data_IF_837569814341
#
_entry.id   IF_837569814341
#
_cell.length_a   1.000
_cell.length_b   1.000
_cell.length_c   1.000
_cell.angle_alpha   90.00
_cell.angle_beta   90.00
_cell.angle_gamma   90.00
#
_symmetry.space_group_name_H-M   'P 1'
#
loop_
_entity.id
_entity.type
_entity.pdbx_description
1 polymer ?
#
# COMPACT_ATOMS: atom_id res chain seq x y z
N UNK A 1 25.26 -9.20 -6.29
CA UNK A 1 26.43 -9.62 -5.73
C UNK A 1 27.03 -10.84 -5.06
N UNK A 2 25.57 -11.55 -4.15
CA UNK A 2 25.51 -12.93 -3.75
C UNK A 2 25.74 -14.30 -4.77
N UNK A 3 24.95 -13.79 -5.55
CA UNK A 3 24.88 -15.06 -6.86
C UNK A 3 25.96 -15.06 -7.34
N UNK A 4 26.43 -13.91 -7.80
CA UNK A 4 28.32 -14.01 -8.43
C UNK A 4 28.87 -14.54 -7.38
N UNK A 5 29.18 -14.49 -6.07
CA UNK A 5 29.64 -15.37 -5.56
C UNK A 5 29.63 -16.18 -5.18
N UNK A 6 28.53 -16.79 -5.36
CA UNK A 6 28.33 -18.20 -5.49
C UNK A 6 28.44 -18.80 -6.59
N UNK A 7 28.60 -18.13 -7.73
CA UNK A 7 29.18 -18.78 -9.34
C UNK A 7 30.70 -19.18 -9.03
N UNK A 8 31.00 -18.10 -8.62
CA UNK A 8 33.02 -18.12 -8.03
C UNK A 8 33.06 -19.19 -6.97
N UNK A 9 32.38 -19.58 -6.64
CA UNK A 9 32.76 -20.30 -5.01
C UNK A 9 33.27 -20.18 -3.76
N UNK A 10 32.97 -18.48 -3.89
CA UNK A 10 33.26 -17.95 -3.14
C UNK A 10 32.58 -18.10 -1.58
N UNK A 11 31.16 -18.51 -1.51
CA UNK A 11 30.45 -18.43 -0.56
C UNK A 11 29.70 -19.57 -1.03
N UNK A 12 29.01 -20.55 0.28
CA UNK A 12 28.41 -21.64 0.33
C UNK A 12 27.51 -21.37 1.17
N UNK A 13 26.46 -20.93 0.86
CA UNK A 13 25.34 -20.26 1.40
C UNK A 13 23.56 -20.37 0.51
N UNK A 14 22.87 -20.45 0.92
CA UNK A 14 21.16 -20.53 0.58
C UNK A 14 21.09 -19.30 0.33
N UNK A 15 20.49 -19.15 -0.95
CA UNK A 15 20.40 -17.21 -1.25
C UNK A 15 18.46 -17.23 -1.62
N UNK A 16 18.12 -16.70 -0.77
CA UNK A 16 16.46 -16.30 -1.22
C UNK A 16 16.39 -14.84 -1.37
N UNK A 17 15.15 -14.80 -2.70
CA UNK A 17 15.09 -13.11 -2.75
C UNK A 17 13.55 -13.08 -2.43
N UNK A 18 13.32 -12.27 -2.01
CA UNK A 18 11.86 -11.93 -1.23
C UNK A 18 11.36 -10.67 -2.58
N UNK A 19 10.27 -10.30 -3.74
CA UNK A 19 9.88 -9.76 -4.11
C UNK A 19 8.99 -8.68 -3.54
N UNK A 20 9.10 -7.71 -2.97
CA UNK A 20 8.21 -7.03 -2.56
C UNK A 20 7.51 -5.93 -3.16
N UNK A 21 6.88 -6.29 -4.32
CA UNK A 21 6.17 -5.96 -5.09
C UNK A 21 4.89 -6.68 -5.97
N UNK A 22 3.86 -6.79 -6.53
CA UNK A 22 2.67 -7.50 -7.12
C UNK A 22 2.97 -7.59 -8.43
N UNK A 23 4.27 -6.82 -8.96
CA UNK A 23 4.18 -7.27 -10.78
C UNK A 23 5.54 -7.72 -10.21
N UNK A 24 6.51 -8.65 -11.68
CA UNK A 24 8.07 -9.01 -11.62
C UNK A 24 8.42 -8.00 -12.29
N UNK A 25 10.18 -7.95 -12.48
CA UNK A 25 11.11 -7.45 -12.63
C UNK A 25 12.08 -8.05 -13.54
N UNK A 26 12.45 -8.03 -14.79
CA UNK A 26 13.81 -9.17 -15.54
C UNK A 26 15.15 -8.65 -14.63
N UNK A 27 14.74 -7.81 -13.82
CA UNK A 27 16.57 -7.29 -12.99
C UNK A 27 16.65 -7.63 -11.92
N UNK A 28 15.37 -8.70 -11.65
CA UNK A 28 15.15 -9.02 -9.80
C UNK A 28 15.84 -10.58 -10.30
N UNK A 29 15.79 -11.16 -11.57
CA UNK A 29 16.41 -12.66 -12.24
C UNK A 29 17.51 -12.23 -12.54
N UNK A 30 18.55 -11.73 -12.25
CA UNK A 30 20.09 -11.47 -12.85
C UNK A 30 20.63 -12.43 -11.59
N UNK A 31 20.72 -13.33 -12.25
CA UNK A 31 22.19 -14.59 -11.41
C UNK A 31 20.89 -15.72 -10.70
N UNK A 32 19.69 -15.89 -11.10
CA UNK A 32 18.47 -16.57 -10.59
C UNK A 32 18.85 -17.98 -10.36
N UNK A 33 19.83 -18.59 -11.63
CA UNK A 33 20.09 -19.68 -11.73
C UNK A 33 21.26 -20.24 -10.15
N UNK A 34 21.53 -19.48 -9.51
CA UNK A 34 22.68 -18.92 -8.25
C UNK A 34 21.51 -18.80 -6.93
N UNK A 35 19.99 -18.75 -7.02
CA UNK A 35 19.68 -18.63 -6.15
C UNK A 35 18.46 -19.68 -5.53
N UNK A 36 18.29 -20.19 -4.49
CA UNK A 36 17.82 -20.96 -4.31
C UNK A 36 15.98 -21.16 -3.99
N UNK A 37 15.21 -19.79 -3.50
CA UNK A 37 14.22 -19.47 -3.54
C UNK A 37 13.89 -18.07 -4.16
N UNK A 38 12.44 -18.41 -4.42
CA UNK A 38 11.53 -16.99 -4.95
C UNK A 38 10.47 -16.95 -3.85
N UNK A 39 10.02 -15.88 -3.27
CA UNK A 39 8.90 -15.47 -2.88
C UNK A 39 8.47 -14.29 -3.37
N UNK A 40 7.18 -14.63 -4.09
CA UNK A 40 6.47 -13.82 -4.40
C UNK A 40 5.14 -13.20 -3.87
N UNK A 41 4.87 -12.45 -4.09
CA UNK A 41 3.50 -11.72 -4.02
C UNK A 41 2.25 -12.84 -4.07
N UNK A 42 1.91 -12.83 -5.27
CA UNK A 42 0.85 -13.45 -6.14
C UNK A 42 0.80 -14.90 -7.51
N UNK A 43 0.19 -15.49 -7.67
CA UNK A 43 -0.20 -16.21 -8.66
C UNK A 43 0.48 -15.74 -9.74
N UNK A 44 0.58 -14.88 -10.16
CA UNK A 44 0.53 -14.07 -11.99
C UNK A 44 2.18 -13.76 -11.72
N UNK A 45 2.51 -13.63 -10.61
CA UNK A 45 4.23 -13.26 -10.89
C UNK A 45 5.18 -15.06 -10.39
N UNK A 46 4.72 -15.85 -9.86
CA UNK A 46 4.99 -17.07 -9.82
C UNK A 46 5.40 -17.75 -11.55
N UNK A 47 3.75 -17.14 -12.40
CA UNK A 47 4.53 -17.73 -13.93
C UNK A 47 5.04 -17.10 -14.54
N UNK A 48 4.87 -15.85 -14.58
CA UNK A 48 6.15 -14.98 -15.45
C UNK A 48 7.56 -15.34 -15.02
N UNK A 49 7.83 -15.40 -13.59
CA UNK A 49 8.99 -16.06 -13.10
C UNK A 49 9.44 -16.90 -13.83
N UNK A 50 8.24 -18.67 -14.30
CA UNK A 50 8.63 -19.58 -14.94
C UNK A 50 8.76 -19.46 -16.00
N UNK A 51 8.10 -18.19 -16.73
CA UNK A 51 8.28 -17.94 -17.78
C UNK A 51 9.39 -16.96 -18.50
N UNK A 52 10.10 -16.76 -17.52
CA UNK A 52 11.64 -16.17 -17.31
C UNK A 52 12.63 -17.16 -17.24
N UNK A 53 12.29 -18.33 -16.93
CA UNK A 53 12.85 -19.56 -16.71
C UNK A 53 13.43 -19.78 -15.43
N UNK A 54 13.32 -19.62 -14.97
CA UNK A 54 13.25 -19.88 -13.38
C UNK A 54 12.07 -21.67 -12.58
N UNK A 55 12.93 -22.01 -12.61
CA UNK A 55 12.44 -23.50 -11.97
C UNK A 55 11.42 -23.14 -10.88
N UNK A 56 10.09 -23.78 -10.86
CA UNK A 56 8.89 -23.73 -10.31
C UNK A 56 8.75 -24.37 -8.53
N UNK A 57 9.88 -24.98 -8.76
CA UNK A 57 10.26 -25.66 -7.46
C UNK A 57 11.13 -24.64 -6.51
N UNK A 58 11.83 -23.38 -7.15
CA UNK A 58 12.33 -22.68 -6.30
C UNK A 58 11.04 -21.55 -6.00
N UNK A 59 10.46 -21.49 -6.81
CA UNK A 59 9.15 -20.17 -6.55
C UNK A 59 7.73 -20.29 -5.23
N UNK A 60 7.51 -19.50 -4.73
CA UNK A 60 6.90 -19.37 -3.63
C UNK A 60 5.96 -18.28 -3.49
N UNK A 61 4.51 -18.45 -3.99
CA UNK A 61 3.98 -17.53 -3.29
C UNK A 61 3.20 -17.43 -1.80
N UNK A 62 4.03 -16.68 -1.47
CA UNK A 62 3.34 -16.27 0.07
C UNK A 62 2.81 -15.14 0.42
N UNK A 63 3.14 -14.05 -0.43
CA UNK A 63 3.12 -12.54 -0.43
C UNK A 63 4.00 -12.36 0.33
N UNK A 64 4.12 -10.71 0.59
CA UNK A 64 5.10 -10.13 1.02
C UNK A 64 4.63 -9.98 2.38
N UNK A 65 6.33 -9.97 2.90
CA UNK A 65 6.28 -10.09 4.27
C UNK A 65 5.97 -8.45 5.51
N UNK A 66 5.22 -8.94 6.35
CA UNK A 66 4.38 -7.57 6.88
C UNK A 66 4.89 -7.38 8.68
N UNK A 67 5.07 -6.43 9.53
CA UNK A 67 4.84 -6.72 10.58
C UNK A 67 3.60 -7.36 11.39
N UNK A 68 3.61 -8.10 12.15
CA UNK A 68 2.42 -8.83 13.37
C UNK A 68 1.56 -8.24 13.85
N UNK A 69 1.73 -6.02 14.04
CA UNK A 69 1.36 -5.43 14.47
C UNK A 69 -0.04 -5.23 13.73
N UNK A 70 -0.15 -6.01 12.51
CA UNK A 70 -0.99 -5.38 11.98
C UNK A 70 -2.03 -6.25 11.33
N UNK A 71 -1.50 -7.63 12.31
CA UNK A 71 -2.84 -8.37 12.99
C UNK A 71 -3.37 -8.27 14.02
N UNK A 72 -2.71 -7.22 15.15
CA UNK A 72 -3.65 -6.93 16.34
C UNK A 72 -4.73 -6.28 16.28
N UNK A 73 -5.63 -6.66 17.92
CA UNK A 73 -6.86 -6.30 17.63
C UNK A 73 -6.68 -5.23 18.65
N UNK A 74 -6.96 -3.91 17.57
CA UNK A 74 -6.88 -2.58 18.07
C UNK A 74 -8.88 -2.18 18.36
N UNK A 75 -8.67 -2.46 19.53
CA UNK A 75 -10.20 -1.33 20.69
C UNK A 75 -10.04 -0.18 19.80
N UNK A 76 -11.60 -0.10 18.54
CA UNK A 76 -11.57 1.68 17.99
C UNK A 76 -11.75 2.17 18.80
N UNK A 77 -12.57 2.58 19.86
CA UNK A 77 -12.78 3.66 20.74
C UNK A 77 -11.86 4.08 21.57
N UNK A 78 -10.74 3.18 21.77
CA UNK A 78 -9.28 3.87 22.11
C UNK A 78 -8.62 4.69 21.08
N UNK A 79 -8.80 3.83 19.84
CA UNK A 79 -8.01 4.80 18.67
C UNK A 79 -8.16 5.88 18.04
N UNK A 80 -9.73 6.36 18.06
CA UNK A 80 -10.62 6.91 17.70
C UNK A 80 -10.09 8.36 18.46
N UNK A 81 -10.59 8.12 20.31
CA UNK A 81 -10.03 8.98 21.11
C UNK A 81 -8.48 8.94 21.02
N UNK A 82 -7.53 8.51 20.95
CA UNK A 82 -6.43 8.60 20.75
C UNK A 82 -6.06 9.77 19.84
N UNK A 83 -6.28 9.92 18.52
CA UNK A 83 -6.14 10.26 17.41
C UNK A 83 -7.53 11.63 17.22
N UNK A 84 -8.48 12.00 18.84
CA UNK A 84 -9.42 12.96 18.54
C UNK A 84 -9.95 13.23 17.43
N UNK A 85 -10.49 11.67 17.26
CA UNK A 85 -11.81 11.31 15.86
C UNK A 85 -13.19 11.36 16.68
N UNK A 86 -13.48 11.59 15.69
CA UNK A 86 -15.51 11.53 16.07
C UNK A 86 -15.59 10.00 15.43
N UNK A 87 -16.55 9.60 16.71
CA UNK A 87 -16.98 8.05 16.66
C UNK A 87 -17.69 7.57 15.63
N UNK A 88 -18.97 8.35 15.12
CA UNK A 88 -19.86 7.85 14.55
C UNK A 88 -19.52 8.28 12.62
N UNK A 89 -17.99 9.07 12.55
CA UNK A 89 -17.75 9.35 11.18
C UNK A 89 -16.69 7.97 10.66
N UNK A 90 -17.07 7.64 9.31
CA UNK A 90 -15.94 6.74 8.77
C UNK A 90 -15.26 7.84 8.45
N UNK A 91 -13.17 6.96 8.76
CA UNK A 91 -12.27 7.56 8.42
C UNK A 91 -11.57 6.76 7.31
N UNK A 92 -10.80 8.02 6.35
CA UNK A 92 -10.17 7.71 5.33
C UNK A 92 -9.08 8.27 5.94
N UNK A 93 -7.43 7.52 5.87
CA UNK A 93 -6.34 7.64 5.91
C UNK A 93 -5.65 7.82 4.34
N UNK A 94 -5.11 8.84 4.83
CA UNK A 94 -4.29 9.40 3.46
C UNK A 94 -3.09 9.74 4.14
N UNK A 95 -2.25 9.44 3.11
CA UNK A 95 -0.40 9.27 2.93
C UNK A 95 -0.09 10.12 2.16
N UNK A 96 0.59 10.92 2.24
CA UNK A 96 0.72 12.72 1.49
C UNK A 96 2.37 11.81 0.57
N UNK A 97 2.50 10.97 0.73
CA UNK A 97 4.11 10.57 0.39
C UNK A 97 5.42 10.67 1.14
N UNK A 98 6.58 9.91 0.50
CA UNK A 98 7.46 9.97 1.00
C UNK A 98 8.60 11.09 1.18
N UNK A 99 9.88 11.13 1.29
CA UNK A 99 10.59 12.29 1.93
C UNK A 99 10.96 13.27 0.17
N UNK A 100 10.67 12.39 -1.12
CA UNK A 100 11.37 13.28 -2.58
C UNK A 100 10.15 13.72 -2.77
N UNK A 101 9.09 14.40 -1.90
CA UNK A 101 8.16 15.35 -2.82
C UNK A 101 7.60 15.20 -4.03
N UNK A 102 7.99 14.29 -4.95
CA UNK A 102 6.90 14.23 -5.94
C UNK A 102 5.64 14.12 -6.08
N UNK A 103 4.93 14.90 -6.99
CA UNK A 103 3.84 15.36 -7.11
C UNK A 103 2.73 16.13 -5.82
N UNK A 104 3.77 16.97 -5.27
CA UNK A 104 3.38 17.86 -3.87
C UNK A 104 2.07 18.47 -4.31
N UNK A 105 2.03 19.06 -5.45
CA UNK A 105 0.64 20.34 -5.49
C UNK A 105 -0.68 18.97 -6.16
N UNK A 106 -0.28 17.85 -7.19
CA UNK A 106 -1.17 16.93 -7.58
C UNK A 106 -1.27 16.18 -5.91
N UNK A 107 -1.08 15.81 -4.96
CA UNK A 107 -1.27 15.62 -3.49
C UNK A 107 -2.08 16.27 -2.53
N UNK A 108 -1.54 17.60 -3.14
CA UNK A 108 -2.65 18.47 -2.19
C UNK A 108 -3.77 19.08 -3.10
N UNK A 109 -4.15 19.05 -4.49
CA UNK A 109 -5.29 18.86 -5.03
C UNK A 109 -6.14 17.66 -4.24
N UNK A 110 -5.88 16.54 -4.94
CA UNK A 110 -6.41 15.35 -4.58
C UNK A 110 -6.91 15.46 -3.19
N UNK A 111 -6.33 15.96 -2.07
CA UNK A 111 -6.90 15.85 -0.47
C UNK A 111 -7.71 17.07 -0.70
N UNK A 112 -7.49 18.14 -1.35
CA UNK A 112 -8.85 19.13 -1.60
C UNK A 112 -10.03 18.27 -1.71
N UNK A 113 -10.12 17.52 -3.10
CA UNK A 113 -11.20 16.74 -3.82
C UNK A 113 -11.54 15.84 -2.70
N UNK A 114 -11.00 15.00 -1.98
CA UNK A 114 -11.21 14.49 -1.19
C UNK A 114 -12.06 15.31 0.49
N UNK A 115 -11.51 16.16 0.81
CA UNK A 115 -12.10 17.19 1.71
C UNK A 115 -13.44 17.52 1.28
N UNK A 116 -13.65 17.45 0.28
CA UNK A 116 -15.06 18.51 -0.39
C UNK A 116 -15.98 17.10 -1.06
N UNK A 117 -15.86 16.26 -1.59
CA UNK A 117 -16.52 15.06 -2.06
C UNK A 117 -16.73 14.38 -0.75
N UNK A 118 -16.23 14.15 -0.11
CA UNK A 118 -16.34 12.64 1.26
C UNK A 118 -17.14 13.39 2.17
N UNK A 119 -18.10 13.29 2.29
CA UNK A 119 -19.46 13.91 3.26
C UNK A 119 -18.93 13.14 4.49
N UNK A 120 -19.57 11.85 4.54
CA UNK A 120 -19.51 11.14 5.59
C UNK A 120 -18.06 10.82 6.38
N UNK A 121 -17.11 11.47 5.58
CA UNK A 121 -16.03 11.23 6.21
C UNK A 121 -15.49 11.72 6.75
N UNK A 122 -14.42 11.74 8.21
CA UNK A 122 -12.97 12.48 8.43
C UNK A 122 -11.87 11.52 7.55
N UNK A 123 -10.79 12.41 8.06
CA UNK A 123 -9.76 12.65 7.31
C UNK A 123 -8.35 12.55 7.79
N UNK A 124 -7.29 11.29 8.12
CA UNK A 124 -6.11 11.45 8.63
C UNK A 124 -5.29 11.21 7.45
N UNK A 125 -4.27 12.84 7.87
CA UNK A 125 -3.73 13.50 6.83
C UNK A 125 -1.94 12.91 7.10
N UNK A 126 -1.03 11.88 6.65
CA UNK A 126 -0.16 11.67 7.43
C UNK A 126 0.90 12.29 6.24
N UNK A 127 1.91 13.22 6.95
CA UNK A 127 2.92 14.19 5.58
C UNK A 127 4.40 13.05 5.93
N UNK A 128 4.33 12.37 6.76
CA UNK A 128 5.37 11.42 7.28
C UNK A 128 6.77 12.44 7.80
N UNK A 129 8.42 12.19 7.07
CA UNK A 129 9.04 12.93 7.81
C UNK A 129 9.04 14.48 7.04
N UNK A 130 8.07 14.57 5.61
CA UNK A 130 8.19 15.86 4.87
C UNK A 130 7.26 16.70 5.48
N UNK A 131 7.94 18.08 6.22
CA UNK A 131 7.71 19.27 6.59
C UNK A 131 6.94 20.13 5.92
N UNK A 132 7.30 20.32 4.91
CA UNK A 132 7.08 21.00 3.37
C UNK A 132 5.64 20.61 2.99
N UNK A 133 5.64 19.17 3.56
CA UNK A 133 3.97 18.48 2.88
C UNK A 133 3.01 19.05 4.12
N UNK A 134 3.42 18.57 4.94
CA UNK A 134 2.90 18.82 6.29
C UNK A 134 2.08 20.53 6.50
N UNK A 135 2.81 21.46 6.09
CA UNK A 135 2.76 22.85 6.05
C UNK A 135 1.81 23.67 4.54
N UNK A 136 1.98 22.17 3.75
CA UNK A 136 1.21 22.64 2.62
C UNK A 136 -0.59 21.83 2.91
N UNK A 137 -0.24 20.82 4.20
CA UNK A 137 -1.83 20.34 4.29
C UNK A 137 -2.54 21.05 5.38
N UNK A 138 -1.79 21.91 6.47
CA UNK A 138 -1.93 22.72 7.08
C UNK A 138 -2.66 23.97 6.97
N UNK A 139 -2.32 24.57 5.37
CA UNK A 139 -2.40 25.33 4.36
C UNK A 139 -3.87 25.03 4.27
N UNK A 140 -3.82 24.26 3.40
CA UNK A 140 -5.08 23.67 2.66
C UNK A 140 -6.35 23.49 3.83
N UNK A 141 -5.94 23.10 4.48
CA UNK A 141 -6.97 22.91 6.30
C UNK A 141 -7.79 23.82 7.00
N UNK A 142 -6.65 25.01 6.64
CA UNK A 142 -7.00 26.47 7.07
C UNK A 142 -7.50 27.31 6.19
N UNK A 143 -7.04 26.82 4.58
CA UNK A 143 -8.11 27.67 3.76
C UNK A 143 -9.84 26.98 3.74
N UNK A 144 -10.03 26.08 3.78
CA UNK A 144 -10.54 25.24 3.40
C UNK A 144 -11.89 25.93 4.93
N UNK A 145 -11.21 26.54 6.14
CA UNK A 145 -11.73 26.22 7.28
C UNK A 145 -12.30 24.54 7.97
N UNK A 146 -11.63 23.20 7.93
CA UNK A 146 -12.21 22.53 8.14
C UNK A 146 -11.23 21.25 9.23
N UNK A 147 -10.67 22.29 9.78
CA UNK A 147 -10.07 21.57 11.08
C UNK A 147 -10.66 20.46 11.78
N UNK A 148 -11.70 20.56 11.79
CA UNK A 148 -12.49 19.73 12.65
C UNK A 148 -12.84 18.56 11.63
N UNK A 149 -12.85 18.39 10.41
CA UNK A 149 -12.47 17.30 9.21
C UNK A 149 -11.51 16.75 9.11
N UNK A 150 -10.75 16.97 8.99
CA UNK A 150 -8.96 16.51 9.14
C UNK A 150 -7.94 16.61 10.17
N UNK A 151 -7.56 15.89 10.30
CA UNK A 151 -6.60 15.26 10.89
C UNK A 151 -5.10 15.44 9.90
N UNK A 152 -3.93 16.26 10.82
CA UNK A 152 -2.65 16.39 10.46
C UNK A 152 -1.63 16.10 10.51
N UNK A 153 -1.42 14.87 10.47
CA UNK A 153 0.08 13.86 11.65
C UNK A 153 1.38 14.07 10.55
N UNK A 154 2.11 13.95 11.09
CA UNK A 154 3.74 13.82 10.78
C UNK A 154 3.93 12.79 10.87
N UNK A 155 5.38 12.34 11.09
CA UNK A 155 5.75 10.77 11.04
C UNK A 155 5.14 10.40 12.35
N UNK A 156 4.58 8.91 11.87
CA UNK A 156 3.66 8.30 13.40
C UNK A 156 4.22 6.71 13.30
N UNK A 157 4.23 6.19 14.02
CA UNK A 157 4.68 4.78 14.22
C UNK A 157 3.59 3.91 14.32
N UNK A 158 2.39 5.12 14.36
CA UNK A 158 1.03 4.17 14.75
C UNK A 158 0.17 3.64 13.86
N UNK A 159 0.42 3.50 12.21
CA UNK A 159 -0.25 2.79 11.11
C UNK A 159 -1.01 1.72 11.13
N UNK A 160 -0.58 1.02 12.06
CA UNK A 160 -1.40 -0.38 12.13
C UNK A 160 -2.85 0.40 12.95
N UNK A 161 -2.60 0.90 14.09
CA UNK A 161 -3.93 1.46 14.80
C UNK A 161 -4.62 2.18 13.48
N UNK A 162 -4.00 3.19 13.18
CA UNK A 162 -4.75 3.77 12.00
C UNK A 162 -5.47 3.12 10.99
N UNK A 163 -4.70 2.32 10.39
CA UNK A 163 -5.82 1.37 9.70
C UNK A 163 -6.33 0.37 10.00
N UNK A 164 -6.44 0.09 11.58
CA UNK A 164 -7.58 -0.83 12.10
C UNK A 164 -8.94 0.03 11.78
N UNK A 165 -9.02 1.06 12.23
CA UNK A 165 -10.26 1.86 12.33
C UNK A 165 -10.44 2.85 11.19
N UNK A 166 -9.84 2.81 9.85
CA UNK A 166 -10.07 3.29 8.56
C UNK A 166 -11.00 2.09 7.45
N UNK A 167 -11.44 2.70 7.20
CA UNK A 167 -12.62 2.47 6.17
C UNK A 167 -11.97 2.71 4.56
N UNK A 168 -10.96 3.37 4.00
CA UNK A 168 -10.41 3.43 2.73
C UNK A 168 -9.35 4.34 3.57
N UNK A 169 -8.51 3.93 1.98
CA UNK A 169 -7.23 4.50 2.23
C UNK A 169 -6.38 5.11 0.88
N UNK A 170 -5.79 6.24 0.82
CA UNK A 170 -5.33 6.99 -0.17
C UNK A 170 -3.67 6.72 0.15
N UNK A 171 -3.10 6.37 -0.99
CA UNK A 171 -1.87 6.21 -0.79
C UNK A 171 -1.07 6.21 -2.50
N UNK A 172 0.44 5.72 -2.25
CA UNK A 172 1.19 5.26 -3.69
C UNK A 172 0.92 3.93 -3.55
N UNK A 173 0.54 3.24 -4.55
CA UNK A 173 0.90 1.68 -4.05
C UNK A 173 2.43 0.82 -4.48
N UNK A 174 2.70 1.50 -4.01
CA UNK A 174 3.87 0.73 -2.95
C UNK A 174 3.82 -0.53 -2.52
N UNK A 175 4.51 -1.63 -2.66
CA UNK A 175 4.79 -3.29 -2.26
C UNK A 175 3.93 -3.42 -0.67
N UNK A 176 5.01 -2.56 0.20
CA UNK A 176 4.45 -2.68 1.55
C UNK A 176 3.40 -2.06 1.91
N UNK A 177 3.06 -0.56 1.78
CA UNK A 177 1.71 -0.05 2.06
C UNK A 177 0.60 -0.36 1.30
N UNK A 178 0.59 -1.13 0.44
CA UNK A 178 -0.08 -2.18 -0.49
C UNK A 178 -0.37 -3.25 -0.05
N UNK A 179 0.11 -4.17 0.62
CA UNK A 179 0.20 -5.32 1.11
C UNK A 179 -0.43 -4.91 2.90
N UNK A 180 -0.05 -3.59 3.59
CA UNK A 180 -0.76 -3.15 4.61
C UNK A 180 -2.12 -2.91 4.50
N UNK A 181 -2.58 -2.58 3.76
CA UNK A 181 -3.86 -2.28 3.62
C UNK A 181 -4.70 -3.39 2.90
N UNK A 182 -4.44 -4.35 1.97
CA UNK A 182 -5.14 -5.44 1.83
C UNK A 182 -4.59 -6.25 2.70
N UNK A 183 -4.24 -6.29 3.69
CA UNK A 183 -3.92 -6.72 5.07
C UNK A 183 -5.07 -6.61 6.27
N UNK A 184 -5.61 -5.01 5.69
CA UNK A 184 -6.10 -4.07 6.82
C UNK A 184 -7.65 -4.54 5.98
N UNK A 185 -8.15 -4.98 5.30
CA UNK A 185 -8.86 -5.14 4.21
C UNK A 185 -9.48 -3.56 3.90
N UNK A 186 -8.78 -2.56 3.31
CA UNK A 186 -8.94 -1.23 3.30
C UNK A 186 -9.00 -1.22 1.49
N UNK A 187 -10.08 -0.43 1.41
CA UNK A 187 -10.36 -0.44 -0.44
C UNK A 187 -9.03 1.01 -0.60
N UNK A 188 -8.42 1.36 -1.79
CA UNK A 188 -7.20 1.50 -2.38
C UNK A 188 -7.85 2.80 -3.47
N UNK A 189 -7.65 3.97 -2.65
CA UNK A 189 -7.12 5.14 -3.86
C UNK A 189 -5.89 5.21 -4.13
N UNK A 190 -5.48 5.26 -5.23
CA UNK A 190 -4.22 4.94 -5.38
C UNK A 190 -3.75 6.18 -6.30
N UNK A 191 -2.98 7.27 -6.00
CA UNK A 191 -2.04 8.81 -5.98
C UNK A 191 -0.65 8.54 -6.80
N UNK A 192 -0.27 9.38 -7.55
CA UNK A 192 1.14 9.51 -7.58
C UNK A 192 2.06 8.21 -8.23
N UNK A 193 1.62 7.31 -8.66
CA UNK A 193 3.20 5.86 -8.60
C UNK A 193 4.14 6.31 -9.57
N UNK A 194 5.28 5.56 -9.17
CA UNK A 194 6.34 5.97 -9.43
C UNK A 194 6.69 4.94 -10.50
N UNK A 195 6.79 5.84 -12.15
CA UNK A 195 6.68 5.13 -13.40
C UNK A 195 7.91 3.74 -13.31
N UNK A 196 7.00 2.58 -13.44
CA UNK A 196 7.56 1.47 -13.54
C UNK A 196 6.82 0.66 -12.14
N UNK A 197 7.55 0.18 -11.42
CA UNK A 197 7.42 -1.04 -10.76
C UNK A 197 5.46 -0.41 -9.60
N UNK A 198 5.75 0.83 -9.27
CA UNK A 198 4.52 1.23 -8.75
C UNK A 198 3.39 1.67 -9.67
N UNK A 199 3.59 1.67 -10.90
CA UNK A 199 2.58 1.66 -11.88
C UNK A 199 1.65 0.27 -12.17
N UNK A 200 2.85 -0.64 -12.14
CA UNK A 200 2.55 -2.08 -12.01
C UNK A 200 1.74 -2.51 -11.29
N UNK A 201 2.09 -2.06 -9.82
CA UNK A 201 0.69 -2.26 -8.23
C UNK A 201 -0.21 -1.75 -8.98
N UNK A 202 -0.39 0.08 -9.37
CA UNK A 202 -1.80 0.04 -9.29
C UNK A 202 -2.54 -0.22 -10.25
N UNK A 203 -1.86 -1.22 -11.68
CA UNK A 203 -2.70 -1.74 -12.67
C UNK A 203 -3.12 -3.29 -12.00
N UNK A 204 -2.56 -3.60 -11.31
CA UNK A 204 -2.64 -4.50 -10.17
C UNK A 204 -4.02 -4.83 -9.26
N UNK A 205 -3.67 -3.56 -8.98
CA UNK A 205 -4.89 -3.39 -7.88
C UNK A 205 -6.38 -2.61 -8.61
N UNK A 206 -6.05 -2.09 -9.36
CA UNK A 206 -7.23 -1.95 -10.61
C UNK A 206 -7.84 -3.19 -11.11
N UNK A 207 -7.34 -4.08 -11.56
CA UNK A 207 -7.26 -5.29 -12.35
C UNK A 207 -8.02 -6.01 -10.91
N UNK A 208 -7.79 -6.67 -10.14
CA UNK A 208 -8.40 -6.84 -9.01
C UNK A 208 -9.62 -6.19 -8.00
N UNK A 209 -10.30 -5.17 -8.93
CA UNK A 209 -11.15 -4.40 -8.24
C UNK A 209 -11.44 -3.97 -6.05
N UNK A 210 -9.77 -3.91 -6.27
CA UNK A 210 -9.47 -3.67 -5.04
C UNK A 210 -9.08 -1.86 -4.30
N UNK A 211 -8.32 -1.56 -6.20
CA UNK A 211 -8.16 0.17 -6.22
C UNK A 211 -8.92 0.78 -7.11
N UNK A 212 -8.39 2.15 -6.96
CA UNK A 212 -9.22 2.94 -7.91
C UNK A 212 -7.55 3.92 -8.35
N UNK A 213 -7.56 3.84 -9.35
CA UNK A 213 -5.81 4.92 -9.79
C UNK A 213 -6.52 6.23 -9.99
N UNK A 214 -6.26 7.10 -9.47
CA UNK A 214 -6.13 8.75 -9.69
C UNK A 214 -5.11 8.93 -11.09
N UNK A 215 -4.97 8.70 -12.09
CA UNK A 215 -4.24 9.47 -12.69
C UNK A 215 -3.76 10.43 -13.07
N UNK A 216 -2.68 10.84 -13.79
CA UNK A 216 -1.87 12.77 -13.66
C UNK A 216 -3.22 13.33 -14.91
N UNK A 217 -3.62 12.94 -15.33
CA UNK A 217 -4.40 14.20 -16.43
C UNK A 217 -5.95 13.69 -15.81
N UNK A 218 -6.43 12.69 -15.01
CA UNK A 218 -7.45 12.42 -14.67
C UNK A 218 -8.28 14.06 -13.65
N UNK A 219 -9.65 14.24 -13.90
CA UNK A 219 -10.23 14.68 -12.69
C UNK A 219 -10.44 14.52 -11.57
N UNK A 220 -9.79 14.30 -10.62
CA UNK A 220 -10.12 13.90 -9.07
C UNK A 220 -11.34 14.03 -8.47
N UNK A 221 -12.00 15.39 -8.77
CA UNK A 221 -13.06 15.63 -7.97
C UNK A 221 -14.38 14.48 -9.07
N UNK A 222 -14.20 14.49 -10.11
CA UNK A 222 -15.06 13.97 -11.08
C UNK A 222 -15.35 12.17 -10.33
N UNK A 223 -14.05 11.81 -10.20
CA UNK A 223 -13.63 10.45 -9.67
C UNK A 223 -13.90 10.12 -8.51
N UNK A 224 -13.89 10.73 -7.20
CA UNK A 224 -14.61 10.69 -6.08
C UNK A 224 -15.73 11.36 -5.60
N UNK A 225 -16.34 12.05 -6.50
CA UNK A 225 -17.79 12.29 -6.78
C UNK A 225 -18.66 10.85 -7.26
N UNK A 226 -17.91 10.25 -8.00
CA UNK A 226 -18.29 8.72 -8.27
C UNK A 226 -18.14 7.45 -7.48
N UNK A 227 -17.20 8.07 -6.58
CA UNK A 227 -16.68 6.69 -5.92
C UNK A 227 -17.40 6.61 -4.80
N UNK A 228 -17.99 8.03 -4.31
CA UNK A 228 -18.61 8.04 -3.16
C UNK A 228 -19.81 8.08 -2.92
N UNK A 229 -20.51 8.33 -4.07
CA UNK A 229 -21.85 8.24 -4.78
C UNK A 229 -22.55 6.91 -4.59
N UNK A 230 -21.38 5.85 -4.94
CA UNK A 230 -21.56 4.67 -4.94
C UNK A 230 -20.94 3.44 -4.12
N UNK A 231 -21.46 3.51 -3.00
CA UNK A 231 -21.14 3.13 -2.02
C UNK A 231 -20.71 1.05 -2.07
N UNK A 232 -21.61 1.07 -2.60
CA UNK A 232 -21.96 -0.84 -3.16
C UNK A 232 -20.20 -1.01 -3.66
N UNK A 233 -19.73 0.21 -4.68
CA UNK A 233 -18.39 -0.06 -5.13
C UNK A 233 -17.08 -0.17 -4.19
N UNK A 234 -17.66 0.66 -3.20
CA UNK A 234 -16.26 0.80 -1.79
C UNK A 234 -16.82 -0.47 -0.80
N UNK A 235 -17.39 -0.75 -0.88
CA UNK A 235 -18.10 -2.38 -0.40
C UNK A 235 -17.15 -3.61 -1.04
N UNK A 236 -17.79 -3.58 -2.52
CA UNK A 236 -17.07 -4.74 -3.35
C UNK A 236 -15.56 -4.42 -3.43
N UNK A 237 -15.24 -3.56 -3.36
CA UNK A 237 -13.29 -3.10 -3.53
C UNK A 237 -13.02 -3.99 -1.50
N UNK A 238 -13.67 -3.82 -0.80
CA UNK A 238 -13.43 -4.20 0.26
C UNK A 238 -13.41 -5.88 0.70
N UNK A 239 -14.47 -6.35 0.01
CA UNK A 239 -14.42 -7.95 -0.13
C UNK A 239 -13.59 -8.23 -1.06
N UNK A 240 -13.54 -7.69 -2.00
CA UNK A 240 -12.16 -8.61 -2.90
C UNK A 240 -10.63 -8.26 -2.39
N UNK A 241 -10.86 -7.26 -1.50
CA UNK A 241 -9.12 -7.46 -1.00
C UNK A 241 -9.04 -8.51 0.35
N UNK A 242 -10.11 -9.24 0.92
CA UNK A 242 -10.01 -9.78 1.21
C UNK A 242 -9.35 -12.06 0.56
N UNK A 243 -9.49 -11.61 -0.38
CA UNK A 243 -8.57 -12.93 -1.64
C UNK A 243 -7.30 -12.48 -1.88
N UNK A 244 -7.24 -11.56 -1.89
CA UNK A 244 -6.03 -10.85 -1.79
C UNK A 244 -4.95 -11.37 -0.24
N UNK A 245 -5.00 -10.56 0.80
CA UNK A 245 -4.71 -10.47 1.51
C UNK A 245 -3.74 -11.85 1.92
N UNK A 246 -2.55 -11.49 2.17
CA UNK A 246 -1.93 -13.13 2.56
C UNK A 246 -0.82 -13.04 3.90
N UNK A 247 -2.00 -13.14 4.89
CA UNK A 247 -1.54 -12.82 6.34
C UNK A 247 -0.28 -13.54 7.29
N UNK A 248 -0.23 -14.36 6.60
CA UNK A 248 0.82 -15.25 7.18
C UNK A 248 2.07 -15.12 6.55
N UNK A 249 2.44 -14.80 5.29
CA UNK A 249 3.86 -14.38 4.56
C UNK A 249 5.45 -14.11 5.25
N UNK A 250 5.35 -14.12 6.27
CA UNK A 250 6.57 -13.79 6.97
C UNK A 250 6.81 -15.54 7.53
N UNK A 251 5.53 -15.62 8.36
CA UNK A 251 5.61 -17.40 9.08
C UNK A 251 6.16 -18.32 7.94
N UNK A 252 4.63 -18.63 6.69
CA UNK A 252 5.25 -19.44 6.06
C UNK A 252 6.69 -18.88 4.50
N UNK A 253 7.69 -18.15 5.05
CA UNK A 253 8.72 -17.31 4.16
C UNK A 253 9.86 -18.51 5.15
N UNK A 254 9.89 -17.91 6.51
CA UNK A 254 10.57 -18.52 7.75
C UNK A 254 10.27 -20.15 7.80
N UNK A 255 9.28 -20.95 7.57
CA UNK A 255 8.88 -22.16 7.68
C UNK A 255 9.71 -23.07 6.41
N UNK A 256 9.77 -22.24 5.36
CA UNK A 256 10.64 -22.57 3.97
C UNK A 256 12.01 -22.53 4.41
N UNK A 257 12.35 -21.39 4.59
CA UNK A 257 13.93 -21.13 4.64
C UNK A 257 14.73 -22.26 5.70
N UNK A 258 13.84 -22.44 6.74
CA UNK A 258 14.78 -23.37 8.06
C UNK A 258 14.12 -25.37 7.55
N UNK A 259 13.72 -25.36 6.48
CA UNK A 259 14.00 -26.96 5.49
C UNK A 259 14.87 -27.24 5.01
#
# INVERSE_FOLDING_TARGET
MVSYLKKKGKVNCKLATILTDFASHEQWLVGHEYTNFFFVSNDNMEKELCDYGVAKDKIHVTGIPMSDRFFEKFDRTSVLKMFNLVPDKKVILFFGGGEFGLGKERTVQILRSLILNAHDYQIVAISGKNEKMKEAFESLVKELNVSSKVKILGFTDKVPELMSISDLVVTKPGGLTTTESLASHLPIIIINPIPGQEEENADFLEKHNVGIWIKKDDDPDAILLNLFDNKDKIENMRENTKSLAKTHSTKNICEILMK
#
